data_IF_730217325323
#
_entry.id   IF_730217325323
#
_cell.length_a   1.000
_cell.length_b   1.000
_cell.length_c   1.000
_cell.angle_alpha   90.00
_cell.angle_beta   90.00
_cell.angle_gamma   90.00
#
_symmetry.space_group_name_H-M   'P 1'
#
loop_
_entity.id
_entity.type
_entity.pdbx_description
1 polymer ?
#
# COMPACT_ATOMS: atom_id res chain seq x y z
N UNK A 1 -10.28 -17.04 6.52
CA UNK A 1 -9.56 -15.98 7.27
C UNK A 1 -8.66 -15.84 5.97
N UNK A 2 -9.04 -14.35 4.89
CA UNK A 2 -8.03 -13.98 4.16
C UNK A 2 -6.49 -13.67 4.66
N UNK A 3 -5.64 -14.11 4.56
CA UNK A 3 -4.37 -13.88 5.25
C UNK A 3 -3.74 -12.19 4.32
N UNK A 4 -4.18 -11.46 5.38
CA UNK A 4 -3.27 -9.95 5.09
C UNK A 4 -2.20 -9.60 5.02
N UNK A 5 -1.42 -9.07 3.73
CA UNK A 5 -0.32 -9.62 3.57
C UNK A 5 0.37 -8.29 4.59
N UNK A 6 0.57 -8.48 5.42
CA UNK A 6 1.53 -7.16 6.07
C UNK A 6 3.37 -7.34 5.92
N UNK A 7 3.50 -6.21 5.90
CA UNK A 7 5.19 -5.79 5.38
C UNK A 7 5.73 -4.78 6.08
N UNK A 8 6.84 -4.87 7.08
CA UNK A 8 7.66 -4.15 7.81
C UNK A 8 8.51 -3.04 6.67
N UNK A 9 8.11 -1.79 6.88
CA UNK A 9 9.30 -0.66 5.83
C UNK A 9 9.88 0.02 6.81
N UNK A 10 10.80 0.21 6.80
CA UNK A 10 11.74 0.90 7.99
C UNK A 10 11.14 1.19 10.02
N UNK A 11 11.11 -0.08 10.27
CA UNK A 11 10.64 -0.64 11.20
C UNK A 11 9.35 -0.28 11.56
N UNK A 12 8.31 -0.09 10.65
CA UNK A 12 6.73 0.39 10.41
C UNK A 12 6.51 -0.81 10.13
N UNK A 13 4.93 -1.27 10.11
CA UNK A 13 4.26 -2.29 9.92
C UNK A 13 3.12 -1.55 8.55
N UNK A 14 3.15 -2.27 7.54
CA UNK A 14 2.49 -1.94 6.51
C UNK A 14 1.54 -2.97 5.57
N UNK A 15 0.09 -3.06 6.08
CA UNK A 15 -0.56 -3.76 5.06
C UNK A 15 -0.49 -3.50 3.63
N UNK A 16 -0.99 -4.50 2.89
CA UNK A 16 -1.22 -4.74 0.95
C UNK A 16 -3.11 -4.02 0.78
N UNK A 17 -2.66 -2.42 0.42
CA UNK A 17 -4.06 -2.54 0.44
C UNK A 17 -4.31 -2.34 -1.26
N UNK A 18 -3.62 -2.40 -2.43
CA UNK A 18 -4.04 -2.27 -3.77
C UNK A 18 -3.10 -2.99 -4.14
N UNK A 19 -3.16 -3.65 -5.77
CA UNK A 19 -2.13 -4.05 -6.93
C UNK A 19 -2.83 -3.09 -8.01
N UNK A 20 -1.34 -2.42 -8.63
CA UNK A 20 -2.22 -1.96 -9.85
C UNK A 20 -0.95 -2.74 -10.83
N UNK A 21 -0.85 -2.51 -12.32
CA UNK A 21 -0.73 -3.09 -13.66
C UNK A 21 0.52 -2.19 -13.65
N UNK A 22 0.07 -0.80 -13.67
CA UNK A 22 0.08 0.40 -14.85
C UNK A 22 0.86 1.36 -13.66
N UNK A 23 1.96 2.31 -13.92
CA UNK A 23 2.60 3.04 -12.68
C UNK A 23 1.21 4.68 -12.19
N UNK A 24 0.78 4.92 -13.35
CA UNK A 24 -0.20 6.17 -13.39
C UNK A 24 -1.55 5.21 -12.34
N UNK A 25 -2.28 4.20 -12.48
CA UNK A 25 -2.92 3.97 -11.59
C UNK A 25 -2.33 3.58 -10.35
N UNK A 26 -1.06 3.06 -9.81
CA UNK A 26 -0.50 2.92 -8.73
C UNK A 26 -0.41 4.85 -7.79
N UNK A 27 0.25 5.21 -9.02
CA UNK A 27 0.22 6.40 -7.92
C UNK A 27 -1.31 7.26 -7.90
N UNK A 28 -2.38 7.29 -8.33
CA UNK A 28 -3.13 7.52 -8.02
C UNK A 28 -4.01 7.24 -6.70
N UNK A 29 -3.80 5.62 -6.59
CA UNK A 29 -4.23 5.20 -5.77
C UNK A 29 -3.46 5.56 -4.15
N UNK A 30 -1.94 5.69 -4.40
CA UNK A 30 -1.27 6.52 -3.28
C UNK A 30 -1.72 7.88 -2.99
N UNK A 31 -1.71 8.83 -3.92
CA UNK A 31 -2.09 9.65 -3.91
C UNK A 31 -3.61 10.17 -3.01
N UNK A 32 -4.56 8.84 -3.18
CA UNK A 32 -5.97 9.04 -2.54
C UNK A 32 -5.52 8.96 -0.87
N UNK A 33 -4.89 7.74 -1.36
CA UNK A 33 -4.68 7.58 0.47
C UNK A 33 -3.94 8.33 1.30
N UNK A 34 -3.20 8.96 0.64
CA UNK A 34 -2.24 10.12 0.76
C UNK A 34 -3.10 11.72 1.31
N UNK A 35 -4.12 11.73 0.47
CA UNK A 35 -5.01 12.48 0.64
C UNK A 35 -6.18 12.67 2.26
N UNK A 36 -6.08 11.22 2.32
CA UNK A 36 -6.88 10.56 3.49
C UNK A 36 -5.92 10.47 4.73
N UNK A 37 -4.76 11.22 4.93
CA UNK A 37 -3.92 11.17 5.98
C UNK A 37 -3.07 9.69 6.32
N UNK A 38 -3.36 8.83 5.28
CA UNK A 38 -2.44 7.79 5.57
C UNK A 38 -0.85 7.24 4.97
N UNK A 39 -0.31 6.99 5.61
CA UNK A 39 0.97 6.80 5.14
C UNK A 39 1.28 5.70 4.51
N UNK A 40 1.83 5.92 3.25
CA UNK A 40 1.51 5.06 1.51
C UNK A 40 3.26 4.54 1.50
N UNK A 41 3.51 3.30 1.00
CA UNK A 41 4.12 2.56 0.36
C UNK A 41 4.27 2.19 -0.87
N UNK A 42 5.13 2.26 -1.94
CA UNK A 42 4.90 1.88 -3.65
C UNK A 42 6.31 0.29 -3.71
N UNK A 43 6.28 -0.53 -4.11
CA UNK A 43 7.55 -1.65 -4.07
C UNK A 43 6.70 -2.03 -6.02
N UNK A 44 7.52 -1.69 -6.95
CA UNK A 44 7.13 -2.66 -7.84
C UNK A 44 8.01 -3.74 -7.80
N UNK A 45 7.27 -4.95 -8.56
CA UNK A 45 7.68 -6.21 -9.14
C UNK A 45 8.28 -6.37 -10.71
N UNK A 46 9.21 -6.61 -11.10
CA UNK A 46 9.79 -6.21 -12.83
C UNK A 46 9.16 -7.24 -13.79
N UNK A 47 8.80 -8.46 -13.46
CA UNK A 47 8.20 -9.34 -14.16
C UNK A 47 7.06 -10.63 -13.39
N UNK A 48 6.06 -10.46 -13.29
CA UNK A 48 5.18 -9.81 -14.51
C UNK A 48 5.47 -8.23 -13.88
N UNK A 49 5.14 -7.03 -14.67
CA UNK A 49 5.18 -6.01 -14.11
C UNK A 49 3.78 -5.61 -13.34
N UNK A 50 3.99 -5.29 -11.80
CA UNK A 50 2.69 -5.12 -10.77
C UNK A 50 3.40 -4.31 -9.91
N UNK A 51 2.47 -3.07 -9.39
CA UNK A 51 2.85 -2.27 -8.30
C UNK A 51 2.33 -2.94 -7.12
N UNK A 52 2.57 -2.54 -5.45
CA UNK A 52 1.74 -3.34 -4.76
C UNK A 52 2.08 -1.48 -4.04
N UNK A 53 0.53 -1.76 -3.73
CA UNK A 53 0.53 -0.11 -2.66
C UNK A 53 0.23 -0.34 -1.40
N UNK A 54 1.56 -0.33 -0.28
CA UNK A 54 0.87 -0.79 0.86
C UNK A 54 1.03 0.52 1.86
N UNK A 55 -0.12 0.09 2.75
CA UNK A 55 -0.54 1.11 3.84
C UNK A 55 -0.19 1.30 4.78
N UNK A 56 0.00 2.26 5.63
CA UNK A 56 0.58 1.91 6.94
C UNK A 56 -0.81 1.31 8.21
N UNK A 57 -0.35 0.55 8.88
CA UNK A 57 -1.46 -0.31 9.64
C UNK A 57 -1.97 0.63 10.77
N UNK A 58 -1.54 1.74 11.42
CA UNK A 58 -1.70 2.28 12.21
C UNK A 58 -3.09 3.49 12.03
N UNK A 59 -2.76 3.97 10.64
CA UNK A 59 -4.25 4.37 9.92
C UNK A 59 -5.20 3.83 9.58
N UNK A 60 -4.72 2.54 9.64
CA UNK A 60 -6.07 1.67 9.03
C UNK A 60 -6.78 1.19 10.56
N UNK A 61 -5.94 1.01 12.40
CA UNK A 61 -6.27 0.66 13.31
C UNK A 61 -7.31 1.86 13.94
N UNK A 62 -6.49 3.56 13.00
CA UNK A 62 -6.94 4.53 13.80
C UNK A 62 -8.71 4.80 13.53
N UNK A 63 -9.07 3.76 12.34
CA UNK A 63 -9.94 4.25 12.04
C UNK A 63 -11.58 2.95 11.78
N UNK A 64 -11.05 2.21 12.84
CA UNK A 64 -11.57 0.85 13.02
C UNK A 64 -12.38 0.90 14.24
#
# INVERSE_FOLDING_TARGET
MQKRKVREFDGVPYELYATAGESAVADQVQLACQGKGAMTRLTRRFFPRKYFIWVNTSWRRAKG
#
